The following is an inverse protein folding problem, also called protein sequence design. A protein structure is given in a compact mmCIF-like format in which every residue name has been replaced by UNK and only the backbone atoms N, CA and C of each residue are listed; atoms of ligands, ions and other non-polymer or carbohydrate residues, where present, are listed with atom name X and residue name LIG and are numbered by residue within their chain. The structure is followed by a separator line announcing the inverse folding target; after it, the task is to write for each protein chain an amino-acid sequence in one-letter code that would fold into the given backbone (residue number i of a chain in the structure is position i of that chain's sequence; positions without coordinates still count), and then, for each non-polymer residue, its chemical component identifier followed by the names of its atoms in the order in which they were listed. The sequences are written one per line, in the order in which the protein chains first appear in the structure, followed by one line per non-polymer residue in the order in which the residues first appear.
data_IF_521251952780
#
_entry.id   IF_521251952780
#
_cell.length_a   1.000
_cell.length_b   1.000
_cell.length_c   1.000
_cell.angle_alpha   90.00
_cell.angle_beta   90.00
_cell.angle_gamma   90.00
#
_symmetry.space_group_name_H-M   'P 1'
#
loop_
_entity.id
_entity.type
_entity.pdbx_description
1 polymer ?
#
# COMPACT_ATOMS: atom_id res chain seq x y z
N UNK A 1 -12.25 -69.21 -46.38
CA UNK A 1 -13.16 -67.66 -45.65
C UNK A 1 -13.57 -67.03 -46.87
N UNK A 2 -14.36 -66.95 -47.72
CA UNK A 2 -14.89 -66.28 -49.35
C UNK A 2 -14.92 -64.92 -49.07
N UNK A 3 -14.93 -64.42 -50.12
CA UNK A 3 -15.09 -62.80 -50.56
C UNK A 3 -16.62 -62.51 -50.92
N UNK A 4 -15.93 -61.10 -51.26
CA UNK A 4 -17.10 -60.19 -52.25
C UNK A 4 -17.44 -58.73 -51.50
N UNK A 5 -18.22 -58.04 -51.50
CA UNK A 5 -18.20 -57.01 -52.76
C UNK A 5 -18.07 -55.06 -52.78
N UNK A 6 -17.55 -54.76 -53.50
CA UNK A 6 -18.04 -53.96 -54.47
C UNK A 6 -19.73 -53.17 -54.35
N UNK A 7 -20.05 -52.11 -54.67
CA UNK A 7 -19.59 -50.75 -55.16
C UNK A 7 -20.42 -49.77 -55.35
N UNK A 8 -19.86 -48.27 -55.33
CA UNK A 8 -20.47 -47.14 -56.14
C UNK A 8 -21.94 -46.88 -55.69
N UNK A 9 -22.83 -45.94 -56.08
CA UNK A 9 -22.43 -44.61 -56.19
C UNK A 9 -23.85 -43.36 -56.47
N UNK A 10 -23.66 -42.35 -56.15
CA UNK A 10 -24.34 -41.17 -56.68
C UNK A 10 -26.21 -40.79 -56.14
N UNK A 11 -26.29 -40.00 -56.17
CA UNK A 11 -26.28 -37.93 -56.30
C UNK A 11 -27.78 -38.00 -56.78
N UNK A 12 -28.05 -36.62 -56.19
CA UNK A 12 -29.13 -35.76 -56.80
C UNK A 12 -30.40 -36.10 -56.31
N UNK A 13 -31.17 -35.20 -56.06
CA UNK A 13 -31.36 -32.99 -56.39
C UNK A 13 -32.40 -32.92 -55.50
N UNK A 14 -32.58 -31.29 -55.66
CA UNK A 14 -33.72 -30.31 -55.40
C UNK A 14 -35.33 -30.42 -54.11
N UNK A 15 -35.68 -29.48 -54.12
CA UNK A 15 -35.51 -27.73 -54.29
C UNK A 15 -36.27 -27.21 -52.71
N UNK A 16 -36.33 -26.49 -52.27
CA UNK A 16 -36.57 -24.62 -53.40
C UNK A 16 -36.53 -23.76 -52.37
N UNK A 17 -35.50 -22.31 -52.99
CA UNK A 17 -35.88 -21.00 -52.74
C UNK A 17 -37.02 -20.48 -51.50
N UNK A 18 -36.99 -19.28 -51.12
CA UNK A 18 -36.69 -18.15 -51.66
C UNK A 18 -36.49 -16.73 -50.67
N UNK A 19 -34.94 -15.90 -50.75
CA UNK A 19 -35.21 -14.49 -50.86
C UNK A 19 -35.19 -13.71 -49.44
N UNK A 20 -34.66 -12.70 -49.72
CA UNK A 20 -33.70 -11.88 -50.22
C UNK A 20 -33.08 -11.34 -49.62
N UNK A 21 -31.96 -10.29 -50.20
CA UNK A 21 -31.26 -8.88 -50.39
C UNK A 21 -30.92 -8.55 -48.86
N UNK A 22 -29.50 -8.09 -48.61
CA UNK A 22 -28.41 -7.10 -49.34
C UNK A 22 -29.27 -5.77 -49.14
N UNK A 23 -28.27 -4.78 -48.96
CA UNK A 23 -27.12 -4.28 -48.68
C UNK A 23 -26.74 -2.95 -48.52
N UNK A 24 -25.50 -2.32 -47.96
CA UNK A 24 -24.80 -1.29 -47.96
C UNK A 24 -25.46 0.00 -47.97
N UNK A 25 -25.25 1.02 -47.63
CA UNK A 25 -24.01 2.31 -48.42
C UNK A 25 -23.74 3.12 -46.86
N UNK A 26 -22.23 3.72 -46.89
CA UNK A 26 -21.93 4.98 -46.54
C UNK A 26 -22.52 6.15 -47.15
N UNK A 27 -22.36 7.10 -46.03
CA UNK A 27 -22.05 8.84 -46.31
C UNK A 27 -22.28 9.61 -45.45
N UNK A 28 -21.06 10.24 -45.20
CA UNK A 28 -20.39 11.68 -44.47
C UNK A 28 -21.79 12.67 -44.62
N UNK A 29 -21.44 13.36 -43.66
CA UNK A 29 -22.74 14.65 -43.29
C UNK A 29 -22.14 15.40 -42.39
N UNK A 30 -21.45 16.57 -42.21
CA UNK A 30 -21.28 17.69 -41.26
C UNK A 30 -22.59 18.63 -41.27
N UNK A 31 -23.16 19.09 -39.73
CA UNK A 31 -23.68 20.58 -40.02
C UNK A 31 -23.58 20.75 -38.69
N UNK A 32 -23.85 22.36 -38.57
CA UNK A 32 -22.92 23.22 -37.51
C UNK A 32 -24.08 23.80 -36.37
N UNK A 33 -23.42 24.61 -35.37
CA UNK A 33 -24.45 25.06 -34.77
C UNK A 33 -24.18 25.22 -33.30
N UNK A 34 -24.50 26.02 -32.00
CA UNK A 34 -23.54 27.25 -32.06
C UNK A 34 -23.08 27.61 -30.62
N UNK A 35 -21.90 28.20 -30.35
CA UNK A 35 -21.17 29.39 -29.17
C UNK A 35 -22.94 30.35 -29.24
N UNK A 36 -22.82 29.49 -27.43
CA UNK A 36 -23.23 30.75 -26.39
C UNK A 36 -22.49 31.00 -25.45
N UNK A 37 -21.51 32.23 -25.29
CA UNK A 37 -21.43 32.55 -24.13
C UNK A 37 -22.18 33.09 -23.42
N UNK A 38 -22.44 33.29 -21.90
CA UNK A 38 -22.91 33.97 -20.79
C UNK A 38 -22.84 33.94 -19.59
N UNK A 39 -22.16 34.52 -19.17
CA UNK A 39 -21.44 34.92 -17.73
C UNK A 39 -23.06 35.39 -17.09
N UNK A 40 -22.85 34.74 -15.43
CA UNK A 40 -23.59 34.94 -14.24
C UNK A 40 -22.66 35.22 -13.36
N UNK A 41 -21.97 36.16 -12.82
CA UNK A 41 -22.22 36.70 -11.81
C UNK A 41 -23.46 36.70 -10.36
N UNK A 42 -23.29 36.46 -9.08
CA UNK A 42 -23.98 36.58 -8.40
C UNK A 42 -24.09 35.47 -7.48
N UNK A 43 -23.30 35.76 -5.92
CA UNK A 43 -23.49 34.89 -4.95
C UNK A 43 -22.90 35.42 -4.02
N UNK A 44 -23.96 36.67 -3.42
CA UNK A 44 -24.40 37.40 -2.33
C UNK A 44 -24.24 36.43 -0.89
N UNK A 45 -23.95 37.08 0.38
CA UNK A 45 -24.17 37.00 1.85
C UNK A 45 -23.53 36.12 2.33
N UNK A 46 -22.62 37.28 3.50
CA UNK A 46 -22.20 36.65 4.47
C UNK A 46 -23.62 36.35 5.28
N UNK A 47 -22.97 35.57 6.35
CA UNK A 47 -23.63 35.58 7.82
C UNK A 47 -23.00 34.75 8.59
N UNK A 48 -22.63 35.96 9.74
CA UNK A 48 -21.90 35.88 10.79
C UNK A 48 -22.05 34.55 12.03
N UNK A 49 -21.06 33.93 12.63
CA UNK A 49 -21.37 34.17 13.97
C UNK A 49 -22.31 33.34 15.19
N UNK A 50 -21.80 32.38 15.23
CA UNK A 50 -21.57 32.04 17.56
C UNK A 50 -20.48 31.83 17.95
N UNK A 51 -20.14 32.21 18.89
CA UNK A 51 -19.13 32.66 19.77
C UNK A 51 -19.74 31.79 21.23
N UNK A 52 -18.80 30.56 21.42
CA UNK A 52 -19.16 29.65 22.75
C UNK A 52 -17.99 29.30 23.31
N UNK A 53 -17.45 30.30 24.15
CA UNK A 53 -16.30 29.72 25.17
C UNK A 53 -16.73 29.45 26.33
N UNK A 54 -16.44 28.11 27.13
CA UNK A 54 -16.76 27.71 28.61
C UNK A 54 -15.01 27.02 28.21
N UNK A 55 -14.43 27.90 29.26
CA UNK A 55 -13.41 27.81 30.54
C UNK A 55 -14.26 27.17 31.64
N UNK A 56 -13.76 26.05 31.96
CA UNK A 56 -13.41 26.05 33.73
C UNK A 56 -12.40 25.02 34.05
N UNK A 57 -11.28 25.45 34.93
CA UNK A 57 -10.46 24.87 35.75
C UNK A 57 -9.68 23.59 35.98
N UNK A 58 -8.55 24.07 36.29
CA UNK A 58 -7.92 23.63 37.06
C UNK A 58 -8.36 23.35 38.37
N UNK A 59 -7.68 21.75 38.90
CA UNK A 59 -7.11 22.05 40.47
C UNK A 59 -5.69 20.95 40.63
N UNK A 60 -4.96 21.83 41.42
CA UNK A 60 -3.97 21.39 41.63
C UNK A 60 -4.06 21.23 43.12
N UNK A 61 -3.96 20.14 44.00
CA UNK A 61 -3.56 19.88 45.47
C UNK A 61 -2.44 18.61 46.04
N UNK A 62 -2.18 19.09 46.60
CA UNK A 62 -0.76 18.78 47.29
C UNK A 62 -0.53 17.37 48.16
N UNK A 63 0.59 16.99 48.15
CA UNK A 63 1.03 16.10 49.16
C UNK A 63 0.98 14.78 50.04
N UNK A 64 1.93 14.40 49.98
CA UNK A 64 2.97 13.43 50.54
C UNK A 64 2.56 12.35 51.57
N UNK A 65 3.34 11.23 51.71
CA UNK A 65 3.19 10.72 52.87
C UNK A 65 4.29 9.16 52.57
N UNK A 66 4.95 8.85 53.29
CA UNK A 66 6.47 8.14 53.18
C UNK A 66 5.84 6.78 53.61
N UNK A 67 6.57 5.18 52.99
CA UNK A 67 6.50 4.12 53.83
C UNK A 67 7.42 3.01 52.76
N UNK A 68 8.36 2.33 53.44
CA UNK A 68 9.08 1.35 53.64
C UNK A 68 8.70 0.41 52.68
N UNK A 69 10.46 -0.48 51.59
CA UNK A 69 10.30 -1.12 51.49
C UNK A 69 10.96 -2.23 53.08
N UNK A 70 11.49 -3.60 53.10
CA UNK A 70 11.10 -4.61 51.56
C UNK A 70 11.14 -5.96 51.86
N UNK A 71 10.47 -7.00 50.74
CA UNK A 71 11.03 -8.55 51.26
C UNK A 71 11.63 -9.36 50.44
N UNK A 72 12.36 -9.90 49.92
CA UNK A 72 13.15 -10.45 49.22
C UNK A 72 12.34 -12.00 49.00
N UNK A 73 12.33 -12.79 47.86
CA UNK A 73 12.37 -13.89 47.86
C UNK A 73 12.65 -14.55 46.22
N UNK A 74 13.78 -15.16 45.71
CA UNK A 74 13.81 -16.20 44.90
C UNK A 74 13.11 -17.42 44.52
N UNK A 75 13.38 -17.86 43.67
CA UNK A 75 12.96 -19.58 42.98
C UNK A 75 12.88 -19.43 41.43
N UNK A 76 13.97 -20.33 41.15
CA UNK A 76 14.50 -20.63 39.76
C UNK A 76 12.91 -21.68 39.37
N UNK A 77 12.82 -22.32 38.23
CA UNK A 77 12.37 -23.66 37.72
C UNK A 77 12.24 -22.95 36.30
N UNK A 78 13.50 -24.13 35.62
CA UNK A 78 13.61 -24.85 34.60
C UNK A 78 12.64 -25.66 33.85
N UNK A 79 12.56 -25.44 32.42
CA UNK A 79 11.99 -26.40 31.43
C UNK A 79 11.60 -25.83 29.91
N UNK A 80 12.50 -26.40 28.89
CA UNK A 80 12.41 -26.70 27.11
C UNK A 80 11.94 -27.72 27.26
N UNK A 81 11.48 -28.05 25.76
CA UNK A 81 11.72 -27.06 24.67
C UNK A 81 10.20 -27.36 23.68
N UNK A 82 9.12 -26.91 23.00
CA UNK A 82 8.57 -27.64 22.06
C UNK A 82 8.71 -26.47 20.75
N UNK A 83 9.23 -26.95 19.35
CA UNK A 83 9.03 -26.81 18.09
C UNK A 83 8.75 -25.08 17.47
N UNK A 84 10.20 -24.78 17.99
CA UNK A 84 10.12 -23.37 16.77
C UNK A 84 10.20 -24.01 15.23
N UNK A 85 9.32 -22.98 14.81
CA UNK A 85 9.07 -23.47 13.48
C UNK A 85 10.10 -21.94 13.40
N UNK A 86 11.00 -22.07 12.27
CA UNK A 86 12.22 -21.03 11.72
C UNK A 86 11.72 -19.55 11.43
N UNK A 87 12.26 -18.52 11.42
CA UNK A 87 12.07 -17.61 10.98
C UNK A 87 12.70 -17.42 9.62
N UNK A 88 11.60 -16.93 8.51
CA UNK A 88 11.98 -16.34 6.99
C UNK A 88 13.11 -15.19 6.86
N UNK A 89 14.25 -15.90 7.06
CA UNK A 89 16.24 -15.62 6.96
C UNK A 89 15.92 -15.10 5.27
N UNK A 90 16.29 -12.95 5.65
CA UNK A 90 16.87 -12.85 3.98
C UNK A 90 17.79 -13.56 3.92
N UNK A 91 17.53 -13.91 2.73
CA UNK A 91 18.53 -14.82 2.09
C UNK A 91 19.89 -13.79 1.17
N UNK A 92 21.17 -13.76 1.39
CA UNK A 92 22.02 -13.27 0.54
C UNK A 92 21.92 -14.11 -1.26
N UNK A 93 21.46 -13.07 -2.53
CA UNK A 93 22.01 -13.40 -3.58
C UNK A 93 23.09 -12.97 -4.30
N UNK A 94 24.27 -13.88 -3.47
CA UNK A 94 25.65 -13.83 -4.23
C UNK A 94 25.61 -13.75 -5.57
N UNK A 95 25.65 -12.79 -6.16
CA UNK A 95 26.13 -12.67 -8.25
C UNK A 95 27.34 -13.05 -8.23
N UNK A 96 27.82 -13.80 -9.07
CA UNK A 96 29.30 -14.46 -9.18
C UNK A 96 30.03 -13.01 -10.02
N UNK A 97 31.19 -13.15 -9.70
CA UNK A 97 32.49 -11.91 -10.02
C UNK A 97 32.72 -11.70 -11.18
N UNK A 98 33.44 -10.40 -11.29
CA UNK A 98 33.85 -9.64 -12.45
C UNK A 98 34.15 -8.09 -12.07
N UNK A 99 35.42 -7.91 -11.73
CA UNK A 99 36.51 -6.85 -11.51
C UNK A 99 35.92 -5.79 -11.35
N UNK A 100 37.08 -4.93 -10.09
CA UNK A 100 37.29 -4.05 -9.58
C UNK A 100 37.27 -2.65 -10.37
N UNK A 101 36.04 -1.47 -9.62
CA UNK A 101 36.42 -0.33 -9.92
C UNK A 101 35.89 0.76 -8.62
N UNK A 102 36.56 1.36 -7.58
CA UNK A 102 36.34 1.84 -6.40
C UNK A 102 35.04 3.11 -6.11
N UNK A 103 33.47 2.18 -5.81
CA UNK A 103 33.17 3.34 -5.11
C UNK A 103 32.74 3.00 -3.67
N UNK A 104 32.67 4.28 -3.31
CA UNK A 104 32.44 4.19 -1.64
C UNK A 104 30.80 3.66 -1.47
N UNK A 105 31.31 2.81 -0.37
CA UNK A 105 30.57 1.89 0.18
C UNK A 105 29.57 2.21 1.16
N UNK A 106 28.22 2.29 1.07
CA UNK A 106 27.35 1.98 2.11
C UNK A 106 26.78 1.16 2.55
N UNK A 107 27.64 -0.16 2.65
CA UNK A 107 26.84 -1.99 2.56
C UNK A 107 26.26 -1.84 3.78
N UNK A 108 25.22 -2.79 3.19
CA UNK A 108 23.46 -3.41 3.72
C UNK A 108 23.73 -4.07 4.96
N UNK A 109 24.31 -3.22 6.12
CA UNK A 109 24.62 -3.48 7.63
C UNK A 109 23.90 -2.40 7.95
N UNK A 110 22.75 -3.08 8.91
CA UNK A 110 21.81 -2.72 9.74
C UNK A 110 20.64 -3.00 9.95
N UNK A 111 19.65 -3.65 9.08
CA UNK A 111 18.52 -3.81 9.96
C UNK A 111 18.19 -5.18 10.93
N UNK A 112 19.37 -5.81 10.93
CA UNK A 112 19.50 -7.51 11.60
C UNK A 112 19.69 -6.68 13.07
N UNK A 113 20.12 -5.98 13.75
CA UNK A 113 20.27 -5.10 15.22
C UNK A 113 19.26 -4.60 15.73
N UNK A 114 18.34 -4.35 14.69
CA UNK A 114 17.59 -2.70 15.45
C UNK A 114 16.40 -2.85 15.77
N UNK A 115 16.06 -3.79 16.28
CA UNK A 115 14.89 -3.72 17.33
C UNK A 115 15.10 -4.90 18.61
N UNK A 116 16.53 -5.33 19.26
CA UNK A 116 16.61 -5.78 19.83
C UNK A 116 16.01 -5.73 21.37
N UNK A 117 15.11 -4.83 22.22
CA UNK A 117 14.47 -4.51 22.37
C UNK A 117 13.12 -5.52 22.61
N UNK A 118 12.83 -6.29 23.67
CA UNK A 118 11.21 -6.61 23.69
C UNK A 118 10.34 -5.68 23.56
N UNK A 119 10.32 -4.27 24.24
CA UNK A 119 9.87 -3.58 24.35
C UNK A 119 10.07 -1.97 23.37
N UNK A 120 8.67 -1.60 22.80
CA UNK A 120 9.25 -0.31 22.37
C UNK A 120 9.69 0.78 22.30
N UNK A 121 10.96 1.26 21.61
CA UNK A 121 11.52 2.55 22.30
C UNK A 121 10.56 3.85 21.80
N UNK A 122 11.62 4.72 22.61
CA UNK A 122 10.68 6.17 22.52
C UNK A 122 10.85 6.59 21.29
N UNK A 123 11.24 6.68 20.44
CA UNK A 123 11.61 7.34 19.20
C UNK A 123 10.57 6.61 18.23
N UNK A 124 10.28 5.09 18.26
CA UNK A 124 9.15 4.24 17.90
C UNK A 124 7.63 4.64 18.16
N UNK A 125 8.01 4.62 19.90
CA UNK A 125 6.58 5.58 20.52
C UNK A 125 5.98 7.06 19.82
N UNK A 126 7.18 7.70 19.45
CA UNK A 126 6.89 9.01 18.78
C UNK A 126 6.43 8.75 17.53
N UNK A 127 7.07 7.99 16.49
CA UNK A 127 6.46 7.79 15.14
C UNK A 127 5.23 6.96 15.33
N UNK A 128 4.63 6.26 16.00
CA UNK A 128 3.48 5.51 16.16
C UNK A 128 2.64 6.78 16.37
N UNK A 129 2.38 7.48 17.99
CA UNK A 129 1.87 8.38 18.30
C UNK A 129 1.52 9.79 17.14
N UNK A 130 2.50 9.62 16.23
CA UNK A 130 2.26 11.17 15.00
C UNK A 130 1.85 10.27 14.06
N UNK A 131 1.60 9.10 13.53
CA UNK A 131 0.36 8.41 12.38
C UNK A 131 -0.32 8.05 13.02
N UNK A 132 -0.93 7.86 14.43
CA UNK A 132 -2.19 7.27 15.08
C UNK A 132 -2.93 8.99 15.04
N UNK A 133 -2.18 10.37 15.15
CA UNK A 133 -2.44 11.57 14.98
C UNK A 133 -3.78 11.42 13.74
N UNK A 134 -3.53 10.56 12.69
CA UNK A 134 -4.31 10.82 11.54
C UNK A 134 -3.50 11.88 10.59
N UNK A 135 -3.87 12.03 8.94
CA UNK A 135 -3.26 12.52 8.22
C UNK A 135 -4.14 13.38 7.54
N UNK A 136 -3.43 14.65 6.40
CA UNK A 136 -3.94 15.71 6.26
C UNK A 136 -3.89 16.98 7.08
N UNK A 137 -4.54 17.84 6.82
CA UNK A 137 -4.79 19.54 7.39
C UNK A 137 -4.40 20.75 6.73
N UNK A 138 -3.49 20.59 5.58
CA UNK A 138 -2.93 20.99 4.66
C UNK A 138 -4.03 20.85 3.37
N UNK A 139 -4.50 21.97 2.49
CA UNK A 139 -4.82 21.86 1.31
C UNK A 139 -3.67 21.45 0.29
N UNK A 140 -4.01 21.70 -1.02
CA UNK A 140 -2.87 21.64 -1.96
C UNK A 140 -1.89 23.17 -2.09
N UNK A 141 -1.11 23.05 -2.14
CA UNK A 141 -0.03 24.69 -2.56
C UNK A 141 -0.30 24.91 -4.44
N UNK A 142 -0.56 25.93 -4.27
CA UNK A 142 -1.27 26.80 -5.83
C UNK A 142 -0.06 25.99 -6.84
N UNK A 143 1.26 26.16 -6.28
CA UNK A 143 2.38 25.21 -7.30
C UNK A 143 2.06 23.77 -7.26
N UNK A 144 2.17 23.28 -8.40
CA UNK A 144 2.05 22.12 -8.48
C UNK A 144 3.08 21.06 -7.83
N UNK A 145 4.42 21.70 -8.21
CA UNK A 145 5.86 21.26 -7.87
C UNK A 145 6.24 20.96 -6.58
N UNK A 146 5.53 22.00 -6.11
CA UNK A 146 5.44 22.11 -4.25
C UNK A 146 4.32 20.62 -3.67
N UNK A 147 3.48 20.03 -4.40
CA UNK A 147 2.79 19.17 -4.22
C UNK A 147 3.65 18.01 -3.30
N UNK A 148 3.07 17.49 -2.33
CA UNK A 148 4.07 16.29 -1.59
C UNK A 148 3.59 15.26 -2.20
N UNK A 149 4.98 13.93 -2.08
CA UNK A 149 4.57 12.40 -2.98
C UNK A 149 5.27 11.81 -2.07
N UNK A 150 4.67 10.45 -1.69
CA UNK A 150 6.09 8.96 -1.65
C UNK A 150 5.63 8.48 -2.55
N UNK A 151 6.91 8.24 -3.51
CA UNK A 151 7.34 7.35 -4.14
C UNK A 151 7.42 6.38 -4.15
N UNK A 152 7.23 5.06 -5.08
CA UNK A 152 7.45 3.56 -4.61
C UNK A 152 7.51 3.44 -5.90
N UNK A 153 8.73 2.09 -5.54
CA UNK A 153 9.46 1.54 -7.02
C UNK A 153 8.96 -0.14 -6.21
N UNK A 154 8.30 -0.41 -7.63
CA UNK A 154 7.72 -2.14 -7.53
C UNK A 154 8.76 -2.99 -8.73
N UNK A 155 9.88 -3.56 -7.81
CA UNK A 155 10.57 -4.61 -8.87
C UNK A 155 9.85 -5.26 -9.81
N UNK A 156 10.06 -5.12 -10.81
CA UNK A 156 8.95 -5.87 -11.97
C UNK A 156 10.04 -7.00 -12.99
N UNK A 157 10.42 -7.55 -12.79
CA UNK A 157 11.63 -8.41 -13.93
C UNK A 157 10.62 -9.22 -15.54
N UNK A 158 11.28 -8.93 -16.54
CA UNK A 158 10.29 -9.50 -17.63
C UNK A 158 10.61 -10.91 -17.34
N UNK A 159 11.25 -11.47 -16.91
CA UNK A 159 11.50 -13.02 -16.59
C UNK A 159 11.14 -13.35 -15.26
N UNK A 160 9.69 -14.19 -15.36
CA UNK A 160 9.24 -14.64 -14.23
C UNK A 160 8.64 -13.87 -12.56
N UNK A 161 8.20 -12.58 -13.66
CA UNK A 161 7.80 -11.68 -12.18
C UNK A 161 7.07 -11.98 -11.54
N UNK A 162 7.19 -11.18 -9.99
CA UNK A 162 6.21 -11.90 -9.08
C UNK A 162 4.90 -11.70 -9.13
N UNK A 163 4.12 -12.53 -8.21
CA UNK A 163 2.64 -12.68 -7.88
C UNK A 163 2.25 -11.43 -7.97
N UNK A 164 1.04 -10.73 -7.78
CA UNK A 164 0.10 -9.57 -8.27
C UNK A 164 0.28 -9.44 -6.62
N UNK A 165 -0.25 -10.08 -6.05
CA UNK A 165 -0.63 -10.04 -4.44
C UNK A 165 0.43 -9.81 -3.37
N UNK A 166 1.71 -10.30 -4.05
CA UNK A 166 3.01 -10.42 -3.43
C UNK A 166 3.90 -9.25 -3.34
N UNK A 167 3.30 -8.83 -4.60
CA UNK A 167 3.95 -7.21 -5.33
C UNK A 167 3.11 -6.48 -4.27
N UNK A 168 1.86 -6.32 -4.17
CA UNK A 168 1.15 -5.26 -3.08
C UNK A 168 1.11 -5.36 -1.53
N UNK A 169 1.49 -6.42 -1.50
CA UNK A 169 1.83 -7.00 -0.15
C UNK A 169 3.45 -5.93 0.36
N UNK A 170 4.40 -6.49 -0.84
CA UNK A 170 5.71 -5.62 -0.23
C UNK A 170 5.69 -4.24 -0.19
N UNK A 171 4.86 -3.61 -0.66
CA UNK A 171 4.70 -2.36 -1.22
C UNK A 171 3.98 -1.77 -0.06
N UNK A 172 2.60 -2.52 0.51
CA UNK A 172 1.99 -2.21 1.58
C UNK A 172 2.87 -2.25 2.80
N UNK A 173 3.84 -3.22 3.08
CA UNK A 173 4.97 -3.02 4.05
C UNK A 173 5.60 -2.21 3.59
N UNK A 174 6.45 -1.83 2.65
CA UNK A 174 7.41 -0.60 2.43
C UNK A 174 7.22 0.75 2.57
N UNK A 175 6.31 1.14 2.35
CA UNK A 175 5.05 2.50 2.94
C UNK A 175 4.72 2.30 4.20
N UNK A 176 4.90 1.79 5.48
CA UNK A 176 4.30 1.36 6.61
C UNK A 176 5.73 1.57 7.36
N UNK A 177 6.25 0.75 6.83
CA UNK A 177 8.07 0.86 7.11
C UNK A 177 8.56 2.09 6.78
N UNK A 178 8.28 2.76 5.92
CA UNK A 178 9.10 3.87 6.03
C UNK A 178 8.40 5.30 7.14
N UNK A 179 6.87 5.04 7.73
CA UNK A 179 6.35 6.00 8.19
C UNK A 179 6.65 5.08 9.67
N UNK A 180 7.40 3.98 10.01
CA UNK A 180 8.08 4.12 11.54
C UNK A 180 9.28 3.73 11.39
N UNK A 181 10.22 4.33 10.01
CA UNK A 181 11.82 4.10 10.17
C UNK A 181 12.40 5.16 11.56
N UNK A 182 13.18 5.27 12.60
CA UNK A 182 13.57 6.37 12.77
C UNK A 182 13.77 7.77 12.21
N UNK A 183 14.53 7.08 11.14
CA UNK A 183 15.05 8.21 10.76
C UNK A 183 13.71 9.20 10.01
N UNK A 184 12.41 9.26 10.07
CA UNK A 184 11.39 9.62 10.00
C UNK A 184 10.77 9.87 11.37
N UNK A 185 11.32 9.63 12.37
CA UNK A 185 11.32 9.97 13.80
C UNK A 185 11.86 11.61 14.34
N UNK A 186 11.44 12.09 15.61
CA UNK A 186 12.36 13.09 15.98
C UNK A 186 13.90 13.51 15.64
N UNK A 187 14.39 14.66 15.28
CA UNK A 187 16.03 14.56 14.90
C UNK A 187 16.34 13.76 13.62
N UNK A 188 15.54 12.57 13.05
CA UNK A 188 15.56 12.30 12.05
C UNK A 188 16.13 12.20 10.49
N UNK A 189 17.08 12.39 9.64
CA UNK A 189 17.47 12.76 8.26
C UNK A 189 15.92 12.94 7.72
N UNK A 190 15.17 12.16 7.94
CA UNK A 190 13.68 12.20 6.81
C UNK A 190 12.73 12.83 7.43
N UNK A 191 12.88 13.34 8.91
CA UNK A 191 11.65 13.79 9.76
C UNK A 191 11.03 14.77 8.83
N UNK A 192 11.53 16.13 8.75
CA UNK A 192 10.97 17.03 7.97
C UNK A 192 10.22 17.17 6.79
N UNK A 193 10.64 15.55 5.71
CA UNK A 193 10.26 15.46 4.51
C UNK A 193 8.55 14.09 4.94
N UNK A 194 9.33 13.62 5.77
CA UNK A 194 8.22 12.59 6.46
C UNK A 194 6.92 13.57 6.87
N UNK A 195 6.84 14.73 7.54
CA UNK A 195 6.24 15.51 8.14
C UNK A 195 5.20 16.29 7.10
N UNK A 196 6.02 16.95 6.24
CA UNK A 196 5.29 17.87 5.30
C UNK A 196 4.40 16.89 4.72
N UNK A 197 4.76 15.86 3.71
CA UNK A 197 3.85 14.97 2.87
C UNK A 197 3.03 14.44 4.19
N UNK A 198 2.41 14.00 5.37
CA UNK A 198 2.07 13.44 6.32
C UNK A 198 0.84 14.17 6.60
N UNK A 199 1.22 15.61 6.64
CA UNK A 199 0.29 17.16 6.99
C UNK A 199 -0.30 17.77 5.55
N UNK A 200 0.10 16.84 4.68
CA UNK A 200 -0.79 17.04 3.48
C UNK A 200 -1.68 16.18 2.78
N UNK A 201 -2.14 16.47 1.70
CA UNK A 201 -2.85 15.54 0.63
C UNK A 201 -2.22 14.21 0.38
N UNK A 202 -1.79 13.30 1.56
CA UNK A 202 -1.43 11.72 1.33
C UNK A 202 -1.36 11.23 -0.32
N UNK A 203 -0.63 11.25 -0.81
CA UNK A 203 -0.13 10.84 -2.26
C UNK A 203 0.59 9.97 -2.42
N UNK A 204 0.54 8.91 -3.25
CA UNK A 204 1.63 7.75 -3.25
C UNK A 204 1.86 7.65 -4.88
N UNK A 205 2.82 7.66 -5.39
CA UNK A 205 3.12 7.12 -6.87
C UNK A 205 4.14 5.86 -7.09
N UNK A 206 3.38 4.82 -7.80
CA UNK A 206 4.03 3.72 -7.95
C UNK A 206 4.22 4.00 -9.32
N UNK A 207 5.79 3.09 -9.33
CA UNK A 207 6.60 2.84 -10.63
C UNK A 207 7.21 1.57 -10.91
N UNK A 208 7.04 1.25 -11.87
CA UNK A 208 8.18 0.18 -12.20
C UNK A 208 9.84 0.28 -12.44
N UNK A 209 10.74 -0.56 -11.67
CA UNK A 209 11.77 -0.62 -12.00
C UNK A 209 12.17 -2.57 -12.24
N UNK A 210 13.42 -2.28 -13.41
CA UNK A 210 14.13 -3.62 -12.63
C UNK A 210 15.68 -3.50 -13.69
N UNK A 211 16.81 -4.33 -13.51
CA UNK A 211 17.57 -4.48 -13.58
C UNK A 211 18.33 -3.01 -13.46
N UNK A 212 19.11 -2.18 -13.97
CA UNK A 212 19.96 -1.12 -13.70
C UNK A 212 19.45 0.01 -13.14
N UNK A 213 17.98 0.41 -13.59
CA UNK A 213 16.83 0.87 -13.07
C UNK A 213 16.57 0.49 -11.72
N UNK A 214 16.18 -0.80 -11.50
CA UNK A 214 16.28 -1.07 -10.03
C UNK A 214 16.81 -0.87 -8.94
N UNK A 215 18.47 -1.34 -9.70
CA UNK A 215 19.42 -0.44 -8.27
C UNK A 215 19.79 0.82 -8.23
N UNK A 216 19.78 1.03 -9.20
CA UNK A 216 19.92 2.94 -9.28
C UNK A 216 19.21 3.72 -7.81
N UNK A 217 17.58 2.72 -7.87
CA UNK A 217 16.76 3.24 -7.03
C UNK A 217 17.12 3.21 -5.59
N UNK A 218 17.68 1.74 -5.16
CA UNK A 218 18.49 1.99 -3.88
C UNK A 218 19.45 2.30 -3.90
N UNK A 219 19.99 4.18 -4.24
CA UNK A 219 20.98 5.06 -3.92
C UNK A 219 19.74 5.80 -3.93
N UNK A 220 18.52 6.12 -3.68
CA UNK A 220 17.69 7.14 -2.98
C UNK A 220 17.04 6.76 -1.30
N UNK A 221 17.13 7.12 -0.86
CA UNK A 221 16.35 7.61 0.24
C UNK A 221 15.38 6.61 0.58
N UNK A 222 15.13 5.18 1.01
CA UNK A 222 13.95 4.47 1.27
C UNK A 222 14.03 3.44 1.86
N UNK A 223 12.87 2.62 2.04
CA UNK A 223 12.89 1.27 2.78
C UNK A 223 12.69 0.42 1.44
N UNK A 224 13.00 -0.74 1.56
CA UNK A 224 12.76 -1.57 0.04
C UNK A 224 12.07 -3.38 1.88
N UNK A 225 11.66 -3.71 1.04
CA UNK A 225 10.89 -5.11 1.49
C UNK A 225 10.28 -5.99 0.63
N UNK A 226 10.48 -7.39 0.93
CA UNK A 226 10.60 -8.60 0.14
C UNK A 226 9.53 -9.06 0.64
N UNK A 227 8.62 -9.48 -0.05
CA UNK A 227 7.46 -10.57 0.94
C UNK A 227 7.02 -11.34 -0.84
N UNK A 228 7.43 -12.69 -0.27
CA UNK A 228 6.43 -14.20 -1.33
C UNK A 228 7.61 -14.02 -2.63
N UNK A 229 8.97 -13.20 -2.36
CA UNK A 229 9.72 -13.30 -4.10
C UNK A 229 9.77 -11.88 -4.44
N UNK A 230 8.87 -10.93 -3.95
CA UNK A 230 8.17 -9.38 -4.77
C UNK A 230 9.23 -8.82 -3.63
N UNK A 231 9.48 -7.66 -4.61
CA UNK A 231 10.46 -6.97 -3.69
C UNK A 231 9.63 -5.54 -4.35
N UNK A 232 9.56 -4.50 -3.25
CA UNK A 232 9.04 -2.79 -3.46
C UNK A 232 9.64 -2.41 -2.92
N UNK A 233 10.04 -0.82 -2.92
CA UNK A 233 11.06 -0.06 -2.34
C UNK A 233 9.82 1.59 -2.12
N UNK A 234 9.68 1.46 -0.86
CA UNK A 234 9.15 3.28 -0.59
C UNK A 234 10.16 4.11 -0.34
N UNK A 235 10.26 5.45 -1.30
CA UNK A 235 10.96 6.50 -0.80
C UNK A 235 10.93 7.44 0.28
N UNK A 236 11.73 7.59 0.91
CA UNK A 236 11.35 8.94 1.80
C UNK A 236 10.50 10.30 1.14
N UNK A 237 9.65 10.93 1.30
CA UNK A 237 8.19 11.62 1.09
C UNK A 237 9.38 12.76 -0.07
N UNK A 238 9.25 13.58 -1.39
CA UNK A 238 9.34 14.81 -1.14
C UNK A 238 8.30 15.46 -2.13
N UNK A 239 8.55 16.89 -2.38
CA UNK A 239 7.82 17.20 -3.35
C UNK A 239 7.80 16.99 -5.08
N UNK A 240 6.77 17.62 -5.46
CA UNK A 240 6.80 16.47 -6.63
C UNK A 240 8.22 17.15 -8.01
N UNK A 241 8.31 18.26 -7.57
CA UNK A 241 9.24 19.09 -8.39
C UNK A 241 10.93 18.59 -8.02
N UNK A 242 10.80 17.95 -6.70
CA UNK A 242 12.00 17.59 -6.26
C UNK A 242 12.41 15.83 -5.97
N UNK A 243 11.46 14.89 -6.93
CA UNK A 243 11.74 13.87 -7.19
C UNK A 243 13.36 13.66 -8.12
N UNK A 244 13.91 12.61 -7.22
CA UNK A 244 15.17 12.55 -7.46
C UNK A 244 15.51 11.81 -9.25
N UNK A 245 16.09 12.41 -9.82
CA UNK A 245 15.92 11.88 -11.00
C UNK A 245 15.84 10.45 -11.91
N UNK A 246 16.54 9.69 -11.18
CA UNK A 246 16.66 8.14 -11.04
C UNK A 246 15.23 7.48 -11.22
N UNK A 247 14.20 8.18 -10.26
CA UNK A 247 13.00 7.45 -9.90
C UNK A 247 11.92 8.70 -10.95
N UNK A 248 12.35 9.59 -11.71
CA UNK A 248 11.60 10.62 -12.09
C UNK A 248 11.66 9.93 -13.48
N UNK A 249 12.86 9.45 -14.09
CA UNK A 249 12.91 8.60 -15.33
C UNK A 249 12.02 7.14 -15.35
N UNK A 250 11.75 6.20 -14.21
CA UNK A 250 10.99 5.57 -14.10
C UNK A 250 9.62 5.41 -14.17
N UNK A 251 8.80 4.58 -15.38
CA UNK A 251 7.93 4.65 -16.05
C UNK A 251 6.57 4.06 -14.77
N UNK A 252 5.47 4.89 -15.06
CA UNK A 252 4.23 5.27 -13.86
C UNK A 252 3.19 4.01 -14.66
N UNK A 253 2.90 3.53 -15.71
CA UNK A 253 2.34 2.85 -16.52
C UNK A 253 3.18 1.49 -16.46
N UNK A 254 2.66 0.84 -17.04
CA UNK A 254 3.35 -0.98 -17.67
C UNK A 254 3.75 -1.52 -16.39
N UNK A 255 2.24 -1.74 -15.56
CA UNK A 255 3.17 -2.73 -13.99
C UNK A 255 1.75 -3.83 -14.32
N UNK A 256 1.43 -4.26 -15.85
CA UNK A 256 0.25 -5.39 -15.87
C UNK A 256 0.56 -6.43 -15.16
N UNK A 257 0.23 -6.63 -13.91
CA UNK A 257 0.42 -8.01 -13.61
C UNK A 257 -0.94 -8.90 -13.53
N UNK A 258 -1.04 -9.94 -14.38
CA UNK A 258 -2.56 -10.42 -14.10
C UNK A 258 -2.85 -10.95 -12.68
N UNK A 259 -3.84 -10.90 -12.21
CA UNK A 259 -4.46 -11.10 -10.51
C UNK A 259 -4.24 -12.92 -10.55
N UNK A 260 -4.09 -12.67 -9.39
CA UNK A 260 -3.16 -14.36 -8.64
C UNK A 260 -4.54 -14.86 -7.85
N UNK A 261 -4.15 -16.07 -7.40
CA UNK A 261 -5.13 -17.18 -6.34
C UNK A 261 -4.33 -17.10 -5.30
N UNK A 262 -3.77 -16.16 -4.53
CA UNK A 262 -2.88 -16.48 -3.68
C UNK A 262 -3.58 -17.14 -2.89
N UNK A 263 -3.27 -18.37 -1.75
CA UNK A 263 -4.12 -19.17 -0.30
C UNK A 263 -4.44 -18.72 0.54
N UNK A 264 -4.97 -18.88 1.69
CA UNK A 264 -5.41 -18.49 2.71
C UNK A 264 -4.24 -17.26 3.31
N UNK A 265 -4.53 -16.37 3.54
CA UNK A 265 -3.81 -15.17 4.59
C UNK A 265 -3.56 -16.33 6.13
N UNK A 266 -2.18 -15.64 6.04
CA UNK A 266 -1.54 -16.05 7.57
C UNK A 266 -2.63 -15.35 8.59
N UNK A 267 -3.03 -15.62 9.57
CA UNK A 267 -4.13 -15.20 10.81
C UNK A 267 -2.87 -14.63 11.81
N UNK A 268 -1.96 -14.35 11.91
CA UNK A 268 -1.01 -13.61 12.62
C UNK A 268 -0.77 -12.43 11.98
N UNK A 269 -0.86 -12.23 10.68
CA UNK A 269 -0.59 -10.68 10.19
C UNK A 269 -1.65 -10.17 9.84
N UNK A 270 -1.68 -8.71 9.67
CA UNK A 270 -2.75 -7.81 8.81
C UNK A 270 -3.47 -8.31 7.27
N UNK A 271 -4.47 -8.16 6.73
CA UNK A 271 -5.31 -8.77 5.86
C UNK A 271 -5.38 -7.43 4.94
N UNK A 272 -5.29 -6.95 3.91
CA UNK A 272 -5.98 -5.95 3.24
C UNK A 272 -6.29 -6.25 1.73
N UNK A 273 -7.59 -5.94 1.97
CA UNK A 273 -8.68 -6.79 1.15
C UNK A 273 -8.88 -5.22 -0.16
N UNK A 274 -8.55 -5.66 -1.11
CA UNK A 274 -8.78 -4.31 -2.50
C UNK A 274 -10.28 -5.44 -3.18
N UNK A 275 -11.02 -4.03 -3.95
CA UNK A 275 -12.24 -4.44 -4.41
C UNK A 275 -11.65 -4.50 -6.21
N UNK A 276 -11.33 -5.54 -6.50
CA UNK A 276 -11.55 -6.09 -8.18
C UNK A 276 -12.07 -5.31 -8.99
N UNK A 277 -13.36 -4.50 -8.54
CA UNK A 277 -14.85 -4.62 -9.52
C UNK A 277 -14.22 -2.67 -9.84
N UNK A 278 -13.04 -2.12 -8.96
CA UNK A 278 -12.67 -0.86 -9.13
C UNK A 278 -11.71 -0.63 -10.46
N UNK A 279 -11.64 -2.35 -11.09
CA UNK A 279 -10.60 -2.11 -12.43
C UNK A 279 -8.83 -1.38 -12.13
N UNK A 280 -8.73 -1.24 -10.65
CA UNK A 280 -7.17 -0.72 -10.57
C UNK A 280 -5.88 -1.53 -11.16
N UNK A 281 -5.79 -0.80 -11.97
CA UNK A 281 -4.05 -0.88 -12.44
C UNK A 281 -3.07 -0.85 -11.38
N UNK A 282 -2.10 -1.91 -11.34
CA UNK A 282 -1.19 -2.88 -9.64
C UNK A 282 -0.50 -1.57 -9.64
N UNK A 283 0.21 -0.17 -9.90
CA UNK A 283 0.57 0.66 -9.46
C UNK A 283 -0.39 1.63 -8.55
N UNK A 284 -2.05 1.73 -8.87
CA UNK A 284 -2.82 2.46 -8.19
C UNK A 284 -2.66 1.51 -6.81
N UNK A 285 -3.27 0.18 -7.21
CA UNK A 285 -3.59 -0.89 -6.35
C UNK A 285 -2.70 -0.87 -4.96
N UNK A 286 -0.73 -0.75 -5.16
CA UNK A 286 -0.21 -0.35 -4.79
C UNK A 286 -0.13 0.70 -4.19
N UNK A 287 -0.40 1.90 -4.48
CA UNK A 287 -0.38 3.18 -3.95
C UNK A 287 -1.65 3.12 -2.63
N UNK A 288 -2.66 2.61 -2.95
CA UNK A 288 -3.91 2.27 -1.86
C UNK A 288 -3.87 1.56 -0.49
N UNK A 289 -3.22 0.20 -1.16
CA UNK A 289 -2.55 -0.96 0.31
C UNK A 289 -1.80 0.05 1.14
N UNK A 290 -0.34 0.67 0.38
CA UNK A 290 0.23 1.40 0.93
C UNK A 290 -0.45 2.58 1.88
N UNK A 291 -1.51 2.55 1.33
CA UNK A 291 -2.76 3.62 2.24
C UNK A 291 -3.23 3.42 3.76
N UNK A 292 -3.54 1.75 2.79
CA UNK A 292 -4.41 1.63 4.26
C UNK A 292 -3.52 0.72 4.90
N UNK A 293 -1.96 0.29 4.66
CA UNK A 293 -1.35 -0.04 5.81
C UNK A 293 -0.66 0.91 6.88
N UNK A 294 -0.77 2.21 6.50
CA UNK A 294 -0.23 3.10 7.60
C UNK A 294 -1.69 3.47 8.23
N UNK A 295 -2.59 3.45 7.53
CA UNK A 295 -3.79 3.97 8.38
C UNK A 295 -4.01 2.70 9.30
N UNK A 296 -4.41 1.36 9.29
CA UNK A 296 -4.00 0.31 10.22
C UNK A 296 -3.02 0.04 11.29
N UNK A 297 -2.23 0.70 10.83
CA UNK A 297 -0.50 0.63 11.61
C UNK A 297 -1.08 2.61 12.52
N UNK A 298 -1.98 2.99 11.89
CA UNK A 298 -2.72 4.48 12.95
C UNK A 298 -3.53 3.67 13.90
N UNK A 299 -4.09 3.09 13.77
CA UNK A 299 -5.33 2.70 14.12
C UNK A 299 -4.70 1.57 15.40
N UNK A 300 -3.98 0.64 15.41
CA UNK A 300 -3.73 -0.69 15.70
C UNK A 300 -2.89 -0.20 17.22
N UNK A 301 -3.09 -0.96 18.58
CA UNK A 301 -1.97 -0.94 19.54
C UNK A 301 -0.99 -0.65 19.26
N UNK A 302 0.02 0.41 20.09
CA UNK A 302 1.62 0.58 19.93
C UNK A 302 2.39 -0.84 20.00
N UNK A 303 2.00 -2.08 20.99
CA UNK A 303 2.78 -3.15 21.49
C UNK A 303 2.18 -3.99 20.10
N UNK A 304 1.14 -4.04 19.45
CA UNK A 304 0.72 -4.79 18.05
C UNK A 304 1.51 -4.41 16.78
N UNK A 305 1.52 -3.11 16.54
CA UNK A 305 2.34 -2.13 15.40
C UNK A 305 3.91 -2.68 15.85
N UNK A 306 4.51 -3.10 17.19
CA UNK A 306 5.75 -3.34 17.34
C UNK A 306 6.15 -4.34 17.17
N UNK A 307 5.00 -5.31 17.80
CA UNK A 307 5.47 -6.80 17.19
C UNK A 307 5.76 -7.02 15.59
N UNK A 308 4.89 -6.41 15.04
CA UNK A 308 4.43 -6.20 13.71
C UNK A 308 5.77 -5.48 12.82
N UNK A 309 6.37 -4.39 13.14
CA UNK A 309 7.36 -4.06 12.70
C UNK A 309 8.35 -5.19 12.88
N UNK A 310 8.75 -5.72 14.09
CA UNK A 310 9.40 -6.99 13.81
C UNK A 310 9.64 -8.15 13.28
N UNK A 311 8.52 -8.37 12.39
CA UNK A 311 7.97 -9.39 11.38
C UNK A 311 7.88 -8.81 10.10
N UNK A 312 9.11 -7.39 10.23
CA UNK A 312 9.08 -6.90 8.71
C UNK A 312 8.13 -6.49 8.16
N UNK A 313 6.90 -6.03 9.21
CA UNK A 313 5.53 -5.10 8.32
C UNK A 313 4.50 -6.27 7.29
N UNK A 314 4.91 -7.85 7.47
CA UNK A 314 4.60 -9.27 6.85
C UNK A 314 3.14 -8.86 7.09
N UNK A 315 2.24 -8.81 5.80
CA UNK A 315 0.66 -8.61 5.50
C UNK A 315 0.55 -9.61 4.42
N UNK A 316 -1.24 -9.76 4.15
CA UNK A 316 -1.51 -10.36 3.05
C UNK A 316 -2.23 -9.21 2.25
N UNK A 317 -2.59 -9.30 0.57
CA UNK A 317 -2.89 -8.48 0.20
C UNK A 317 -3.87 -9.60 -0.48
N UNK A 318 -5.49 -9.36 -0.77
CA UNK A 318 -6.23 -10.33 -1.21
C UNK A 318 -7.99 -9.52 -2.25
N UNK A 319 -8.01 -9.84 -3.46
CA UNK A 319 -8.97 -9.81 -3.50
C UNK A 319 -10.35 -10.42 -2.93
N UNK A 320 -11.16 -9.59 -3.00
CA UNK A 320 -12.33 -9.19 -1.83
C UNK A 320 -13.65 -10.32 -2.85
N UNK A 321 -14.23 -11.19 -2.66
CA UNK A 321 -15.70 -11.56 -3.64
C UNK A 321 -16.81 -10.50 -2.77
N UNK A 322 -17.61 -10.11 -3.16
CA UNK A 322 -18.96 -9.45 -3.39
C UNK A 322 -19.39 -9.74 -1.67
N UNK A 323 -19.45 -10.78 -1.31
CA UNK A 323 -19.91 -11.02 -0.10
C UNK A 323 -18.82 -11.04 1.09
N UNK A 324 -17.98 -11.25 0.99
CA UNK A 324 -16.32 -10.65 1.49
C UNK A 324 -16.22 -9.42 1.62
N UNK A 325 -16.60 -8.48 0.97
CA UNK A 325 -16.43 -7.23 0.80
C UNK A 325 -17.79 -6.57 1.54
N UNK A 326 -19.04 -7.29 1.65
CA UNK A 326 -19.90 -6.82 2.20
C UNK A 326 -20.34 -6.72 3.79
N UNK A 327 -19.10 -7.96 4.26
CA UNK A 327 -18.48 -8.32 5.86
C UNK A 327 -17.62 -7.60 5.90
N UNK A 328 -16.63 -7.05 5.10
CA UNK A 328 -15.58 -6.31 5.72
C UNK A 328 -16.07 -4.78 5.57
N UNK A 329 -17.05 -4.53 5.00
CA UNK A 329 -18.11 -3.03 5.12
C UNK A 329 -18.40 -2.91 6.38
N UNK A 330 -18.81 -4.09 6.91
CA UNK A 330 -19.82 -4.28 7.94
C UNK A 330 -18.85 -3.91 9.32
N UNK A 331 -17.81 -4.47 8.75
CA UNK A 331 -16.54 -5.03 9.84
C UNK A 331 -16.08 -3.41 10.04
N UNK A 332 -16.03 -2.39 9.31
CA UNK A 332 -15.55 -1.34 9.42
C UNK A 332 -16.17 0.25 9.75
N UNK A 333 -17.49 -0.57 9.24
CA UNK A 333 -18.70 -0.17 10.47
C UNK A 333 -19.12 -0.02 11.86
N UNK A 334 -18.48 -1.58 12.53
CA UNK A 334 -18.17 -1.52 13.25
C UNK A 334 -16.60 -1.13 14.21
N UNK A 335 -16.07 -0.22 13.65
CA UNK A 335 -14.42 -0.20 14.07
C UNK A 335 -13.68 -1.02 13.93
N UNK A 336 -13.94 -2.64 13.44
CA UNK A 336 -13.27 -3.70 13.39
C UNK A 336 -12.42 -4.18 12.10
N UNK A 337 -12.00 -2.73 11.73
CA UNK A 337 -10.89 -2.87 10.38
C UNK A 337 -11.13 -1.71 9.82
N UNK A 338 -10.34 -1.07 8.92
CA UNK A 338 -9.96 0.52 8.67
C UNK A 338 -9.81 0.27 7.03
N UNK A 339 -10.74 1.41 6.43
CA UNK A 339 -10.76 1.27 4.71
C UNK A 339 -10.11 2.80 4.41
N UNK A 340 -9.76 2.24 3.11
CA UNK A 340 -9.35 3.56 2.19
C UNK A 340 -10.50 4.06 1.21
N UNK A 341 -10.73 5.59 1.41
CA UNK A 341 -12.15 6.11 0.77
C UNK A 341 -11.17 6.76 -0.15
N UNK A 342 -11.25 6.52 -1.86
CA UNK A 342 -10.17 7.40 -2.50
C UNK A 342 -10.51 8.60 -2.33
N UNK A 343 -9.91 10.13 -2.23
CA UNK A 343 -10.43 11.04 -2.42
C UNK A 343 -10.22 11.68 -3.52
N UNK A 344 -10.71 10.88 -4.86
CA UNK A 344 -11.22 11.50 -5.63
C UNK A 344 -10.29 12.30 -7.10
N UNK A 345 -8.45 11.84 -6.57
CA UNK A 345 -7.95 12.69 -7.16
C UNK A 345 -7.47 11.42 -8.75
N UNK A 346 -8.31 10.07 -8.81
CA UNK A 346 -8.08 9.32 -9.68
C UNK A 346 -9.04 8.75 -10.35
N UNK A 347 -8.85 8.15 -11.50
CA UNK A 347 -10.22 7.70 -12.59
C UNK A 347 -11.46 6.78 -11.57
N UNK A 348 -11.32 6.89 -10.26
CA UNK A 348 -12.00 5.92 -9.83
C UNK A 348 -13.08 6.67 -9.01
N UNK A 349 -14.25 6.26 -8.99
CA UNK A 349 -15.50 7.65 -8.41
C UNK A 349 -14.84 7.94 -7.12
N UNK A 350 -15.01 9.82 -6.22
CA UNK A 350 -14.75 9.96 -5.07
C UNK A 350 -15.91 9.19 -4.32
N UNK A 351 -14.86 8.92 -2.84
CA UNK A 351 -15.21 8.10 -1.84
C UNK A 351 -15.51 6.96 -2.09
N UNK A 352 -15.32 6.52 -3.25
CA UNK A 352 -15.02 4.46 -3.00
C UNK A 352 -14.11 4.39 -2.24
N UNK A 353 -14.74 2.78 -1.72
CA UNK A 353 -13.80 2.08 -0.39
C UNK A 353 -13.11 1.03 -1.50
N UNK A 354 -11.81 1.63 -1.35
CA UNK A 354 -10.61 0.84 -2.40
C UNK A 354 -9.99 -0.62 -1.71
N UNK A 355 -9.55 -0.17 -0.65
CA UNK A 355 -9.05 -1.28 0.35
C UNK A 355 -9.49 -1.34 1.55
N UNK A 356 -9.97 -2.33 2.49
CA UNK A 356 -10.36 -2.63 3.56
C UNK A 356 -9.21 -3.23 4.18
N UNK A 357 -8.66 -3.06 5.28
CA UNK A 357 -7.30 -3.28 6.03
C UNK A 357 -7.83 -3.91 7.32
N UNK A 358 -7.73 -5.47 7.64
CA UNK A 358 -7.90 -6.29 8.71
C UNK A 358 -6.86 -6.42 9.70
N UNK A 359 -7.11 -5.80 11.02
CA UNK A 359 -6.10 -6.27 11.98
C UNK A 359 -5.67 -7.88 11.87
N UNK A 360 -4.61 -8.38 12.62
CA UNK A 360 -4.26 -9.92 12.23
C UNK A 360 -5.66 -10.11 13.81
N UNK A 361 -5.56 -11.70 13.27
CA UNK A 361 -6.62 -12.11 14.53
C UNK A 361 -5.61 -12.38 15.81
N UNK A 362 -5.84 -11.70 17.14
CA UNK A 362 -5.97 -12.27 18.05
C UNK A 362 -5.18 -13.44 18.52
N UNK A 363 -4.06 -14.07 18.75
CA UNK A 363 -3.92 -15.47 19.15
C UNK A 363 -4.59 -15.75 19.86
N UNK A 364 -5.16 -16.66 19.63
CA UNK A 364 -6.66 -17.72 20.56
C UNK A 364 -5.81 -17.73 22.15
N UNK A 365 -6.55 -17.37 23.10
CA UNK A 365 -6.49 -17.29 24.29
C UNK A 365 -5.50 -19.03 24.96
#
# INVERSE_FOLDING_TARGET
MGPKDSTAIANSTAGDAVSADEAATESAGAEDLPDTGGSVVAGNSAVAGNSGATTVSANAGDSAGAGRSPVTGNASGTEDPIGGRAPVVARDVAAAQGSAVPAGSVHAEDTAGRWDSADPTAEFRALHAELARGYGGAGDPDDPDLVQAMQMVLHLPKVDPPARSAVLAAAAAAAVAVCLDERSGPGGVWEARYLAWKRARIRKVARRARGAQWRAAHEVDGVTVEIGGALARALAPSTVGAVDARIRRLQIGGTDLAHDEPGPPDPEFPVLWVDPRLGMTVGKAAAQVGHASMLLAGALPLEAVWRWSRAGFACSVRDADARQWAALTDRVAAGAAVAVRDAGFTEIAPGSLTVIAVPPQAPAP
#
